data_IF_293156991801
#
_entry.id   IF_293156991801
#
_cell.length_a   1.000
_cell.length_b   1.000
_cell.length_c   1.000
_cell.angle_alpha   90.00
_cell.angle_beta   90.00
_cell.angle_gamma   90.00
#
_symmetry.space_group_name_H-M   'P 1'
#
loop_
_entity.id
_entity.type
_entity.pdbx_description
1 polymer ?
#
# COMPACT_ATOMS: atom_id res chain seq x y z
N UNK A 1 -16.16 6.08 -15.41
CA UNK A 1 -14.98 6.06 -14.88
C UNK A 1 -14.95 5.02 -13.66
N UNK A 2 -14.58 3.57 -13.61
CA UNK A 2 -14.34 3.07 -12.13
C UNK A 2 -13.01 3.43 -12.02
N UNK A 3 -13.38 4.53 -10.57
CA UNK A 3 -12.10 4.59 -9.99
C UNK A 3 -11.06 3.20 -9.53
N UNK A 4 -10.11 3.26 -9.85
CA UNK A 4 -9.47 1.84 -9.76
C UNK A 4 -8.70 1.76 -8.09
N UNK A 5 -9.40 0.66 -7.38
CA UNK A 5 -9.00 0.51 -6.17
C UNK A 5 -7.46 0.42 -5.73
N UNK A 6 -7.43 1.24 -4.91
CA UNK A 6 -5.70 1.26 -4.37
C UNK A 6 -5.48 0.55 -3.09
N UNK A 7 -3.80 0.10 -2.73
CA UNK A 7 -4.22 -0.42 -1.76
C UNK A 7 -4.30 0.32 -0.39
N UNK A 8 -4.72 0.55 0.77
CA UNK A 8 -4.81 0.93 1.90
C UNK A 8 -3.61 0.61 2.94
N UNK A 9 -2.41 0.90 3.29
CA UNK A 9 -1.45 -0.32 4.29
C UNK A 9 -1.43 1.33 5.53
N UNK A 10 -1.71 0.84 6.63
CA UNK A 10 -1.17 1.89 7.84
C UNK A 10 -0.16 1.88 8.10
N UNK A 11 0.79 2.41 7.46
CA UNK A 11 2.34 2.23 7.90
C UNK A 11 3.04 1.53 6.70
N UNK A 12 2.97 0.36 7.40
CA UNK A 12 4.10 -1.21 6.95
C UNK A 12 2.77 -2.30 6.98
N UNK A 13 1.72 -1.80 7.63
CA UNK A 13 0.96 -3.02 8.49
C UNK A 13 0.43 -3.20 7.35
N UNK A 14 -0.69 -4.01 7.22
CA UNK A 14 -2.37 -4.38 6.15
C UNK A 14 -3.17 -3.89 6.89
N UNK A 15 -4.00 -3.10 6.38
CA UNK A 15 -5.53 -2.85 7.29
C UNK A 15 -6.77 -3.65 7.01
N UNK A 16 -7.34 -3.95 7.79
CA UNK A 16 -8.38 -4.32 7.94
C UNK A 16 -9.43 -3.62 6.89
N UNK A 17 -9.92 -2.11 6.67
CA UNK A 17 -10.19 -1.55 6.11
C UNK A 17 -9.89 -1.59 4.37
N UNK A 18 -8.92 -2.06 4.05
CA UNK A 18 -8.31 -2.04 3.14
C UNK A 18 -8.99 -3.09 1.85
N UNK A 19 -9.30 -2.07 0.69
CA UNK A 19 -9.89 -2.68 -0.44
C UNK A 19 -10.11 -4.18 -0.57
N UNK A 20 -8.43 -4.84 -0.64
CA UNK A 20 -8.21 -6.13 -0.71
C UNK A 20 -8.10 -6.89 0.30
N UNK A 21 -8.27 -6.51 1.73
CA UNK A 21 -8.30 -7.37 2.93
C UNK A 21 -9.60 -8.30 2.69
N UNK A 22 -9.13 -9.58 2.86
CA UNK A 22 -10.32 -10.28 2.96
C UNK A 22 -10.42 -11.72 3.73
N UNK A 23 -11.24 -12.21 4.18
CA UNK A 23 -11.67 -13.51 5.18
C UNK A 23 -11.78 -14.59 4.53
N UNK A 24 -11.22 -15.84 4.45
CA UNK A 24 -12.09 -16.92 3.62
C UNK A 24 -13.14 -17.46 3.95
N UNK A 25 -13.50 -17.00 5.52
CA UNK A 25 -14.95 -17.56 5.65
C UNK A 25 -15.85 -16.20 5.68
N UNK A 26 -15.95 -15.34 4.42
CA UNK A 26 -16.82 -14.21 4.17
C UNK A 26 -17.41 -13.98 5.75
N UNK A 27 -16.36 -13.64 7.01
CA UNK A 27 -17.28 -13.38 8.29
C UNK A 27 -16.91 -11.85 8.31
N UNK A 28 -15.84 -11.47 7.12
CA UNK A 28 -15.79 -9.52 7.76
C UNK A 28 -16.61 -8.95 7.13
N UNK A 29 -17.12 -7.74 7.67
CA UNK A 29 -17.80 -6.96 7.41
C UNK A 29 -17.14 -5.89 8.35
N UNK A 30 -17.44 -4.24 7.61
CA UNK A 30 -17.27 -3.12 8.13
C UNK A 30 -18.60 -2.38 8.40
N UNK A 31 -18.45 -2.06 9.65
CA UNK A 31 -19.87 -1.48 10.42
C UNK A 31 -19.35 -0.02 10.46
N UNK A 32 -20.50 0.88 10.73
CA UNK A 32 -20.51 2.42 11.30
C UNK A 32 -20.47 2.56 13.05
N UNK A 33 -19.89 2.55 13.70
CA UNK A 33 -19.60 2.33 15.41
C UNK A 33 -19.56 3.76 15.75
N UNK A 34 -20.37 4.10 16.66
CA UNK A 34 -19.87 5.67 17.32
C UNK A 34 -19.00 5.14 18.15
N UNK A 35 -17.70 5.86 18.19
CA UNK A 35 -16.39 5.59 19.54
C UNK A 35 -15.99 7.53 19.58
N UNK A 36 -16.54 7.43 20.46
CA UNK A 36 -16.40 9.34 21.92
C UNK A 36 -17.42 10.44 21.03
N UNK A 37 -18.42 9.99 20.77
CA UNK A 37 -19.21 10.83 19.90
C UNK A 37 -19.01 10.98 18.41
N UNK A 38 -17.33 10.07 17.82
CA UNK A 38 -17.74 10.03 16.21
C UNK A 38 -17.54 9.25 15.84
N UNK A 39 -18.52 9.08 14.48
CA UNK A 39 -18.61 7.79 13.71
C UNK A 39 -17.37 7.36 12.76
N UNK A 40 -17.04 5.91 13.28
CA UNK A 40 -15.86 5.49 12.59
C UNK A 40 -16.55 3.85 11.72
N UNK A 41 -15.42 4.00 11.19
CA UNK A 41 -15.49 2.11 10.54
C UNK A 41 -14.83 1.08 11.00
N UNK A 42 -15.17 0.51 11.71
CA UNK A 42 -14.96 -0.78 12.20
C UNK A 42 -14.81 -1.88 12.04
N UNK A 43 -13.91 -2.46 11.36
CA UNK A 43 -14.46 -3.89 10.72
C UNK A 43 -14.16 -4.83 12.14
N UNK A 44 -15.31 -5.88 11.49
CA UNK A 44 -16.18 -6.71 12.52
C UNK A 44 -16.20 -8.13 12.08
N UNK A 45 -15.84 -9.39 12.31
CA UNK A 45 -16.11 -10.55 12.33
C UNK A 45 -17.77 -11.33 12.95
N UNK A 46 -18.35 -11.42 11.75
CA UNK A 46 -19.88 -11.83 11.85
C UNK A 46 -20.46 -13.21 13.04
N UNK A 47 -19.06 -13.89 12.72
CA UNK A 47 -19.04 -15.08 12.64
C UNK A 47 -18.76 -15.41 14.53
N UNK A 48 -18.10 -14.76 15.08
CA UNK A 48 -17.51 -14.44 15.92
C UNK A 48 -18.52 -13.55 16.88
N UNK A 49 -18.98 -12.28 16.47
CA UNK A 49 -20.25 -11.16 17.08
C UNK A 49 -18.86 -9.70 17.30
N UNK A 50 -17.13 -10.35 17.13
CA UNK A 50 -16.98 -9.12 18.05
C UNK A 50 -15.66 -8.34 16.57
N UNK A 51 -14.80 -7.77 17.01
CA UNK A 51 -13.91 -7.04 16.08
C UNK A 51 -13.24 -7.71 15.32
N UNK A 52 -12.94 -7.24 14.19
CA UNK A 52 -11.73 -8.51 13.29
C UNK A 52 -10.49 -8.80 14.16
N UNK A 53 -9.83 -9.43 14.64
CA UNK A 53 -8.56 -9.91 14.54
C UNK A 53 -7.32 -9.69 13.52
N UNK A 54 -8.17 -8.89 12.46
CA UNK A 54 -7.08 -8.23 11.12
C UNK A 54 -5.96 -9.66 10.43
N UNK A 55 -4.44 -9.68 10.27
CA UNK A 55 -3.75 -10.12 9.88
C UNK A 55 -3.72 -11.45 10.97
N UNK A 56 -3.86 -11.67 12.30
CA UNK A 56 -3.34 -12.72 13.22
C UNK A 56 -4.81 -13.53 13.54
N UNK A 57 -6.12 -13.18 12.44
CA UNK A 57 -6.79 -14.07 11.73
C UNK A 57 -6.33 -15.37 10.79
N UNK A 58 -6.32 -16.48 10.84
CA UNK A 58 -5.85 -17.35 10.31
C UNK A 58 -6.62 -17.75 8.72
N UNK A 59 -8.12 -17.14 8.95
CA UNK A 59 -8.85 -16.92 7.69
C UNK A 59 -8.47 -15.47 7.03
N UNK A 60 -7.82 -14.27 7.64
CA UNK A 60 -7.34 -13.53 6.81
C UNK A 60 -6.56 -13.27 5.80
N UNK A 61 -6.81 -12.73 4.58
CA UNK A 61 -5.56 -12.99 3.32
C UNK A 61 -6.43 -11.96 2.91
N UNK A 62 -4.52 -11.52 1.82
CA UNK A 62 -5.03 -10.01 0.66
C UNK A 62 -5.42 -10.58 -0.36
N UNK A 63 -6.44 -10.38 -1.29
CA UNK A 63 -6.48 -10.61 -2.89
C UNK A 63 -5.79 -10.77 -3.51
N UNK A 64 -4.95 -9.19 -3.49
CA UNK A 64 -3.73 -9.52 -3.78
C UNK A 64 -2.49 -10.06 -3.67
N UNK A 65 -2.82 -10.87 -2.90
CA UNK A 65 -1.47 -12.02 -2.25
C UNK A 65 -0.19 -11.07 -1.70
N UNK A 66 -0.79 -9.97 -1.16
CA UNK A 66 0.21 -8.62 -0.63
C UNK A 66 0.47 -9.26 1.30
N UNK A 67 -0.03 -9.78 1.70
CA UNK A 67 -0.54 -9.95 3.07
C UNK A 67 0.61 -11.17 3.92
N UNK A 68 1.84 -10.45 4.39
CA UNK A 68 2.80 -11.24 5.16
C UNK A 68 2.86 -11.90 6.01
N UNK A 69 3.35 -12.95 6.78
CA UNK A 69 3.06 -13.52 8.04
C UNK A 69 3.03 -12.56 9.35
N UNK A 70 4.06 -11.55 8.64
CA UNK A 70 4.46 -10.40 10.72
C UNK A 70 3.36 -9.46 10.27
N UNK A 71 2.04 -9.75 9.16
CA UNK A 71 1.23 -8.71 8.92
C UNK A 71 1.40 -7.37 8.18
N UNK A 72 2.54 -7.73 7.52
CA UNK A 72 3.41 -6.26 6.74
C UNK A 72 2.73 -6.33 5.44
N UNK A 73 2.17 -5.48 4.45
CA UNK A 73 1.55 -5.11 3.39
C UNK A 73 2.91 -5.06 2.30
N UNK A 74 3.52 -6.02 1.27
CA UNK A 74 4.11 -6.10 0.27
C UNK A 74 3.77 -4.83 -0.40
N UNK A 75 3.41 -4.26 -0.77
CA UNK A 75 3.22 -2.76 -1.45
C UNK A 75 3.80 -1.95 -0.34
N UNK A 76 3.48 -1.67 0.29
CA UNK A 76 4.18 -0.99 1.83
C UNK A 76 5.79 -1.12 1.69
N UNK A 77 6.16 -2.37 1.62
CA UNK A 77 7.37 -2.85 1.97
C UNK A 77 8.53 -2.62 0.65
N UNK A 78 7.80 -2.62 -0.62
CA UNK A 78 8.68 -2.50 -1.38
C UNK A 78 8.55 -1.03 -1.94
N UNK A 79 7.71 -0.21 -1.79
CA UNK A 79 7.95 1.14 -1.92
C UNK A 79 9.01 1.77 -0.95
N UNK A 80 9.27 1.36 0.04
CA UNK A 80 10.67 1.48 0.78
C UNK A 80 11.77 1.07 0.35
N UNK A 81 12.16 -0.27 -0.06
CA UNK A 81 13.57 -0.55 -0.67
C UNK A 81 13.62 -0.39 -2.03
N UNK A 82 12.34 -0.22 -2.94
CA UNK A 82 13.19 -0.13 -4.11
C UNK A 82 13.27 1.39 -4.58
N UNK A 83 12.44 1.90 -3.79
CA UNK A 83 12.95 3.64 -4.11
C UNK A 83 14.41 3.93 -3.43
N UNK A 84 14.91 3.42 -2.55
CA UNK A 84 16.47 3.66 -2.01
C UNK A 84 17.26 3.02 -2.73
N UNK A 85 17.44 1.94 -2.93
CA UNK A 85 17.79 0.98 -3.91
C UNK A 85 18.01 1.74 -5.48
N UNK A 86 16.91 2.30 -6.02
CA UNK A 86 16.88 2.82 -7.56
C UNK A 86 17.50 4.02 -6.95
N UNK A 87 17.19 5.20 -6.30
CA UNK A 87 18.24 6.25 -6.16
C UNK A 87 19.67 6.04 -5.78
N UNK A 88 19.38 5.51 -5.21
CA UNK A 88 21.38 5.29 -5.24
C UNK A 88 22.02 4.71 -5.63
N UNK A 89 21.60 3.83 -7.08
CA UNK A 89 21.85 2.99 -8.16
C UNK A 89 22.44 4.52 -9.04
N UNK A 90 21.04 5.04 -9.15
CA UNK A 90 21.38 6.52 -9.51
C UNK A 90 22.22 7.11 -8.93
N UNK A 91 22.49 7.80 -7.90
CA UNK A 91 23.43 8.35 -7.33
C UNK A 91 24.89 7.80 -7.68
N UNK A 92 25.08 6.73 -7.67
CA UNK A 92 26.49 5.86 -7.70
C UNK A 92 26.31 6.06 -9.28
N UNK A 93 26.06 5.83 -9.86
CA UNK A 93 26.08 6.14 -11.86
C UNK A 93 25.88 7.41 -11.49
N UNK A 94 26.75 8.29 -11.21
CA UNK A 94 26.91 9.61 -12.40
C UNK A 94 26.55 9.40 -13.34
N UNK A 95 25.49 10.67 -13.45
CA UNK A 95 24.54 10.73 -14.95
C UNK A 95 25.25 11.23 -15.76
N UNK A 96 26.07 10.68 -16.62
CA UNK A 96 26.73 11.30 -17.71
C UNK A 96 25.97 12.16 -18.68
N UNK A 97 26.64 13.48 -18.83
CA UNK A 97 26.33 14.79 -19.37
C UNK A 97 25.56 14.19 -19.87
N UNK A 98 25.95 13.21 -21.15
CA UNK A 98 25.13 12.48 -22.57
C UNK A 98 23.95 12.31 -21.97
N UNK A 99 23.76 12.03 -21.41
CA UNK A 99 22.57 10.28 -20.51
C UNK A 99 21.48 11.83 -20.61
N UNK A 100 21.64 12.93 -19.79
CA UNK A 100 20.67 14.11 -19.61
C UNK A 100 20.23 15.03 -20.62
N UNK A 101 21.83 14.94 -21.79
CA UNK A 101 20.79 15.62 -22.95
C UNK A 101 20.29 14.87 -23.61
N UNK A 102 20.37 13.67 -24.02
CA UNK A 102 19.34 12.66 -24.67
C UNK A 102 18.40 12.80 -24.27
N UNK A 103 17.83 12.41 -22.84
CA UNK A 103 16.87 12.71 -21.71
C UNK A 103 15.96 13.55 -22.09
N UNK A 104 16.46 14.74 -22.35
CA UNK A 104 16.12 16.65 -22.13
C UNK A 104 15.39 16.52 -23.59
N UNK A 105 16.30 16.07 -24.68
CA UNK A 105 15.71 16.05 -26.32
C UNK A 105 14.51 15.21 -26.08
N UNK A 106 14.34 14.14 -25.85
CA UNK A 106 13.04 12.38 -25.82
C UNK A 106 11.88 13.37 -25.13
N UNK A 107 12.16 14.18 -23.70
CA UNK A 107 11.14 14.11 -22.87
C UNK A 107 10.67 15.90 -22.87
N UNK A 108 11.12 16.81 -24.24
CA UNK A 108 10.82 17.89 -24.39
C UNK A 108 10.65 19.03 -23.21
N UNK A 109 10.89 18.77 -21.90
CA UNK A 109 10.97 19.31 -20.86
C UNK A 109 12.34 19.64 -20.52
N UNK A 110 13.17 20.77 -20.94
CA UNK A 110 13.97 21.56 -20.51
C UNK A 110 14.26 21.85 -19.31
N UNK A 111 12.96 22.11 -18.54
CA UNK A 111 13.39 22.96 -17.37
C UNK A 111 13.07 22.20 -16.00
N UNK A 112 13.80 20.72 -16.38
CA UNK A 112 14.21 20.25 -14.95
C UNK A 112 15.65 19.59 -14.50
N UNK A 113 16.44 20.42 -15.05
CA UNK A 113 17.78 19.98 -15.38
C UNK A 113 18.61 21.19 -15.32
N UNK A 114 18.18 22.33 -15.46
CA UNK A 114 18.65 23.62 -15.15
C UNK A 114 18.92 23.76 -13.31
N UNK A 115 20.52 23.90 -12.35
CA UNK A 115 20.27 24.56 -11.99
C UNK A 115 20.08 25.97 -11.60
#
# INVERSE_FOLDING_TARGET
MKEELKPLPLGDKCNTLCPFFRCSKNALVVVNKVVKGHVQKVAMCRWIGDTCLGYRCQFAYCERKALLPDGKCAFAVKFREGEKEFIKELDEAKIDEKLKNLLARRSGRKDLFLE
#
